data_IF_284008739695
#
_entry.id   IF_284008739695
#
_cell.length_a   1.000
_cell.length_b   1.000
_cell.length_c   1.000
_cell.angle_alpha   90.00
_cell.angle_beta   90.00
_cell.angle_gamma   90.00
#
_symmetry.space_group_name_H-M   'P 1'
#
loop_
_entity.id
_entity.type
_entity.pdbx_description
1 polymer ?
#
# COMPACT_ATOMS: atom_id res chain seq x y z
N UNK A 1 -20.68 0.37 15.43
CA UNK A 1 -20.84 -1.07 14.68
C UNK A 1 -19.99 -1.01 13.64
N UNK A 2 -18.99 -1.73 13.57
CA UNK A 2 -18.03 -2.17 12.72
C UNK A 2 -18.39 -2.47 11.42
N UNK A 3 -18.22 -1.70 10.14
CA UNK A 3 -18.75 -1.60 9.02
C UNK A 3 -18.17 -3.68 8.50
N UNK A 4 -18.86 -4.04 7.68
CA UNK A 4 -18.68 -5.93 7.35
C UNK A 4 -17.88 -5.41 6.79
N UNK A 5 -17.94 -4.67 5.54
CA UNK A 5 -17.09 -4.14 4.79
C UNK A 5 -15.58 -3.64 5.05
N UNK A 6 -15.10 -3.31 5.91
CA UNK A 6 -13.93 -3.25 6.34
C UNK A 6 -13.11 -4.32 7.25
N UNK A 7 -14.14 -4.97 7.84
CA UNK A 7 -13.89 -6.21 8.58
C UNK A 7 -13.34 -7.38 7.36
N UNK A 8 -14.21 -7.53 6.20
CA UNK A 8 -14.01 -8.25 5.10
C UNK A 8 -12.25 -7.64 4.33
N UNK A 9 -11.85 -6.56 4.27
CA UNK A 9 -10.44 -6.00 4.15
C UNK A 9 -9.79 -6.37 4.67
N UNK A 10 -9.68 -6.63 5.91
CA UNK A 10 -8.73 -6.71 7.01
C UNK A 10 -8.96 -8.14 6.56
N UNK A 11 -9.57 -9.23 6.67
CA UNK A 11 -9.24 -10.56 6.30
C UNK A 11 -9.36 -11.37 4.72
N UNK A 12 -9.78 -10.05 4.01
CA UNK A 12 -9.30 -10.54 2.62
C UNK A 12 -7.52 -9.98 2.61
N UNK A 13 -6.78 -9.03 3.39
CA UNK A 13 -5.97 -8.60 3.15
C UNK A 13 -4.44 -9.40 4.12
N UNK A 14 -5.55 -10.20 5.13
CA UNK A 14 -4.70 -11.25 5.81
C UNK A 14 -4.36 -12.16 4.99
N UNK A 15 -5.05 -13.05 4.31
CA UNK A 15 -5.28 -14.11 3.40
C UNK A 15 -3.82 -13.89 2.47
N UNK A 16 -3.81 -12.03 1.40
CA UNK A 16 -2.96 -11.93 0.34
C UNK A 16 -1.75 -11.65 0.86
N UNK A 17 -1.21 -11.20 2.19
CA UNK A 17 -0.38 -10.78 2.34
C UNK A 17 0.68 -12.41 3.20
N UNK A 18 -0.08 -13.37 3.64
CA UNK A 18 0.46 -14.54 3.86
C UNK A 18 0.42 -15.02 2.51
N UNK A 19 -0.34 -15.19 1.62
CA UNK A 19 -0.27 -15.49 -0.07
C UNK A 19 0.71 -15.18 -0.67
N UNK A 20 1.45 -14.34 -0.24
CA UNK A 20 2.39 -13.33 -0.90
C UNK A 20 3.81 -13.52 -0.56
N UNK A 21 4.28 -14.12 0.44
CA UNK A 21 5.41 -14.23 1.43
C UNK A 21 6.50 -14.54 0.97
N UNK A 22 6.91 -14.86 -0.47
CA UNK A 22 7.52 -14.81 -1.36
C UNK A 22 7.81 -13.63 -2.36
N UNK A 23 7.70 -12.42 -2.01
CA UNK A 23 7.41 -11.04 -2.49
C UNK A 23 8.97 -10.39 -2.76
N UNK A 24 10.11 -11.47 -2.09
CA UNK A 24 11.85 -10.94 -1.60
C UNK A 24 12.25 -12.25 -2.12
N UNK A 25 13.29 -11.92 -2.49
CA UNK A 25 14.19 -13.32 -2.80
C UNK A 25 15.27 -13.39 -1.89
N UNK A 26 14.65 -13.74 -0.66
CA UNK A 26 15.59 -13.74 0.47
C UNK A 26 16.11 -15.11 0.75
N UNK A 27 17.69 -15.10 1.42
CA UNK A 27 18.45 -16.44 1.41
C UNK A 27 17.63 -17.54 2.40
N UNK A 28 17.61 -18.71 1.62
CA UNK A 28 17.14 -20.07 2.55
C UNK A 28 17.48 -19.67 3.91
N UNK A 29 18.37 -19.55 4.30
CA UNK A 29 18.33 -19.37 5.95
C UNK A 29 17.93 -17.69 6.63
N UNK A 30 16.87 -17.12 5.84
CA UNK A 30 16.53 -15.78 6.67
C UNK A 30 16.03 -16.26 7.96
N UNK A 31 16.17 -15.54 8.94
CA UNK A 31 15.61 -15.53 10.04
C UNK A 31 13.94 -15.31 9.99
N UNK A 32 13.17 -16.20 10.63
CA UNK A 32 11.56 -16.11 10.71
C UNK A 32 10.63 -15.11 10.76
N UNK A 33 11.82 -14.30 11.88
CA UNK A 33 11.05 -12.87 12.08
C UNK A 33 11.31 -11.89 10.69
N UNK A 34 11.74 -12.50 9.87
CA UNK A 34 12.07 -11.09 8.05
C UNK A 34 10.77 -11.71 7.33
N UNK A 35 10.60 -13.22 7.88
CA UNK A 35 9.25 -13.68 6.78
C UNK A 35 8.33 -12.84 7.64
N UNK A 36 8.02 -13.09 8.87
CA UNK A 36 7.23 -12.47 9.22
C UNK A 36 6.72 -10.97 8.82
N UNK A 37 7.61 -10.24 8.79
CA UNK A 37 7.55 -8.45 8.83
C UNK A 37 7.42 -8.59 7.46
N UNK A 38 8.11 -9.61 6.22
CA UNK A 38 7.28 -9.22 4.80
C UNK A 38 5.89 -9.66 4.88
N UNK A 39 5.50 -11.07 5.54
CA UNK A 39 3.59 -10.80 5.55
C UNK A 39 3.26 -9.48 6.02
N UNK A 40 3.32 -9.49 7.43
CA UNK A 40 3.24 -8.46 7.71
C UNK A 40 3.31 -6.38 7.01
N UNK A 41 4.50 -6.60 6.57
CA UNK A 41 3.93 -5.50 5.59
C UNK A 41 3.15 -5.33 3.89
N UNK A 42 3.17 -6.92 3.69
CA UNK A 42 2.17 -6.98 2.18
C UNK A 42 0.74 -6.87 2.57
N UNK A 43 -0.01 -7.49 4.21
CA UNK A 43 -0.80 -7.52 4.92
C UNK A 43 -1.15 -6.03 4.64
N UNK A 44 -0.61 -4.79 5.54
CA UNK A 44 -0.68 -3.57 5.92
C UNK A 44 -0.72 -2.76 4.48
N UNK A 45 0.49 -3.29 3.18
CA UNK A 45 -0.02 -2.59 2.09
C UNK A 45 -1.51 -2.78 1.53
N UNK A 46 -1.80 -4.26 1.35
CA UNK A 46 -2.97 -4.35 0.70
C UNK A 46 -4.24 -4.10 1.66
N UNK A 47 -4.32 -3.72 3.20
CA UNK A 47 -5.26 -3.05 3.90
C UNK A 47 -5.36 -1.75 3.53
N UNK A 48 -4.00 -0.99 3.18
CA UNK A 48 -4.21 -0.03 2.80
C UNK A 48 -4.84 0.20 1.48
N UNK A 49 -4.30 -0.36 0.43
CA UNK A 49 -4.89 -0.98 -0.99
C UNK A 49 -6.64 -1.37 -0.70
N UNK A 50 -7.01 -1.97 0.13
CA UNK A 50 -8.65 -2.41 0.30
C UNK A 50 -9.56 -0.92 0.94
N UNK A 51 -8.39 -0.07 1.80
CA UNK A 51 -9.97 0.49 2.34
C UNK A 51 -9.68 2.19 1.21
N UNK A 52 -8.05 2.17 0.41
CA UNK A 52 -8.16 3.52 -0.62
C UNK A 52 -9.20 3.13 -1.51
N UNK A 53 -9.68 1.56 -2.00
CA UNK A 53 -10.67 0.93 -3.25
C UNK A 53 -12.06 0.67 -2.66
N UNK A 54 -12.14 1.03 -1.15
CA UNK A 54 -13.54 0.77 -0.75
C UNK A 54 -13.74 2.50 -0.77
N UNK A 55 -12.92 3.32 -0.13
CA UNK A 55 -12.96 5.26 -0.25
C UNK A 55 -13.34 5.14 -1.93
N UNK A 56 -12.74 5.38 -2.85
CA UNK A 56 -12.90 5.53 -4.19
C UNK A 56 -13.94 4.92 -4.95
N UNK A 57 -15.04 3.99 -4.78
CA UNK A 57 -15.51 3.26 -5.40
C UNK A 57 -17.05 4.22 -4.16
N UNK A 58 -17.18 3.79 -3.16
CA UNK A 58 -17.74 4.50 -2.31
C UNK A 58 -18.44 5.74 -2.47
N UNK A 59 -17.46 6.76 -2.40
CA UNK A 59 -17.44 8.25 -2.46
C UNK A 59 -17.21 8.99 -3.44
N UNK A 60 -15.85 8.50 -4.05
CA UNK A 60 -15.62 9.50 -5.23
C UNK A 60 -16.21 8.73 -6.30
N UNK A 61 -16.26 7.20 -6.50
CA UNK A 61 -17.14 7.37 -8.10
C UNK A 61 -18.40 7.24 -8.18
N UNK A 62 -19.20 7.23 -7.05
CA UNK A 62 -20.47 7.66 -7.02
C UNK A 62 -20.32 9.24 -7.41
N UNK A 63 -19.74 10.14 -6.39
CA UNK A 63 -19.53 11.66 -6.93
C UNK A 63 -19.43 11.71 -8.28
N UNK A 64 -18.28 10.96 -9.36
CA UNK A 64 -18.10 11.19 -10.27
C UNK A 64 -19.58 10.89 -11.29
N UNK A 65 -19.65 9.61 -10.85
CA UNK A 65 -21.48 9.27 -12.06
C UNK A 65 -22.47 10.50 -11.63
N UNK A 66 -22.26 10.83 -10.39
CA UNK A 66 -22.96 12.05 -10.33
C UNK A 66 -22.73 13.86 -10.72
N UNK A 67 -22.02 13.89 -11.78
CA UNK A 67 -21.05 14.80 -12.47
C UNK A 67 -20.11 15.64 -11.54
N UNK A 68 -19.79 14.85 -10.62
CA UNK A 68 -18.71 15.75 -9.70
C UNK A 68 -17.56 15.98 -11.23
N UNK A 69 -16.65 16.69 -11.07
CA UNK A 69 -15.40 16.83 -11.94
C UNK A 69 -14.43 15.92 -11.68
N UNK A 70 -13.79 15.17 -12.24
CA UNK A 70 -12.60 14.07 -11.75
C UNK A 70 -11.52 14.96 -11.23
N UNK A 71 -10.86 14.84 -10.92
CA UNK A 71 -9.60 15.63 -9.87
C UNK A 71 -8.53 14.70 -9.79
N UNK A 72 -7.55 15.49 -9.94
CA UNK A 72 -6.02 15.33 -9.70
C UNK A 72 -5.87 14.02 -8.84
N UNK A 73 -6.22 14.27 -7.44
CA UNK A 73 -6.41 13.53 -6.50
C UNK A 73 -7.22 12.08 -6.53
N UNK A 74 -7.96 11.66 -7.77
CA UNK A 74 -8.71 10.96 -8.04
C UNK A 74 -7.87 10.01 -8.94
N UNK A 75 -6.83 10.52 -9.45
CA UNK A 75 -6.01 9.45 -10.32
C UNK A 75 -4.70 9.10 -9.50
N UNK A 76 -4.54 10.24 -8.26
CA UNK A 76 -3.22 10.02 -7.44
C UNK A 76 -4.54 8.38 -6.29
N UNK A 77 -5.37 8.41 -6.49
CA UNK A 77 -6.46 7.18 -5.43
C UNK A 77 -6.00 6.35 -6.56
N UNK A 78 -6.56 6.07 -7.60
CA UNK A 78 -6.61 4.98 -8.66
C UNK A 78 -4.63 4.42 -8.69
N UNK A 79 -3.81 5.47 -8.74
CA UNK A 79 -2.37 4.65 -8.64
C UNK A 79 -1.75 4.30 -7.76
N UNK A 80 -2.41 4.63 -6.28
CA UNK A 80 -2.60 4.18 -5.06
C UNK A 80 -2.91 2.46 -4.91
N UNK A 81 -3.93 2.73 -5.40
CA UNK A 81 -5.23 1.36 -5.56
C UNK A 81 -3.86 0.26 -6.42
N UNK A 82 -3.28 1.04 -7.51
CA UNK A 82 -2.64 -0.22 -8.34
C UNK A 82 -1.55 -0.44 -7.65
N UNK A 83 -0.59 0.48 -7.18
CA UNK A 83 0.49 -0.34 -6.31
C UNK A 83 0.17 -1.46 -5.25
N UNK A 84 -0.77 -0.69 -4.47
CA UNK A 84 -1.09 -1.75 -3.48
C UNK A 84 -1.38 -3.45 -4.07
N UNK A 85 -2.70 -3.41 -5.33
CA UNK A 85 -2.56 -4.80 -5.88
C UNK A 85 -1.25 -5.47 -6.15
N UNK A 86 -0.66 -4.68 -6.71
CA UNK A 86 0.53 -5.15 -6.95
C UNK A 86 1.40 -5.79 -6.14
N UNK A 87 1.60 -5.13 -4.62
CA UNK A 87 2.48 -5.40 -3.41
C UNK A 87 3.56 -4.49 -3.73
N UNK A 88 3.42 -3.16 -4.69
CA UNK A 88 4.86 -2.38 -4.53
C UNK A 88 4.57 -1.01 -3.96
N UNK A 89 3.87 -1.15 -3.16
CA UNK A 89 3.73 -0.05 -1.91
C UNK A 89 4.52 -0.24 -0.69
N UNK A 90 4.66 -0.98 -0.15
CA UNK A 90 6.35 -0.93 0.55
C UNK A 90 7.39 -0.92 -0.18
N UNK A 91 7.68 -1.29 -1.43
CA UNK A 91 9.07 -0.68 -2.05
C UNK A 91 8.52 0.80 -2.47
N UNK A 92 7.68 1.28 -2.85
CA UNK A 92 7.20 2.45 -2.65
C UNK A 92 7.44 3.20 -1.37
N UNK A 93 7.46 2.86 -0.46
CA UNK A 93 7.57 3.57 0.94
C UNK A 93 8.86 2.91 1.25
N UNK A 94 9.76 2.22 0.66
CA UNK A 94 11.36 2.19 0.93
C UNK A 94 12.06 3.07 -0.12
N UNK A 95 11.40 3.15 -1.08
CA UNK A 95 12.08 3.93 -2.23
C UNK A 95 11.82 5.53 -2.26
N UNK A 96 10.77 5.89 -1.31
CA UNK A 96 10.61 7.34 -1.40
C UNK A 96 11.38 7.82 0.42
N UNK A 97 11.51 6.65 1.47
CA UNK A 97 12.05 6.95 2.53
C UNK A 97 13.73 7.41 1.74
N UNK A 98 14.22 6.06 1.12
CA UNK A 98 15.91 6.16 0.66
C UNK A 98 15.92 7.31 -0.16
N UNK A 99 15.06 7.92 -0.78
CA UNK A 99 14.79 9.42 -1.92
C UNK A 99 15.28 10.78 -1.32
N UNK A 100 14.61 10.47 0.13
CA UNK A 100 14.44 11.75 1.02
C UNK A 100 16.07 11.37 1.92
N UNK A 101 16.11 10.41 2.74
CA UNK A 101 17.69 10.34 2.99
C UNK A 101 18.92 11.00 1.83
N UNK A 102 18.73 10.75 0.66
CA UNK A 102 19.54 10.82 0.19
C UNK A 102 20.02 12.45 -0.25
N UNK A 103 18.18 13.13 -0.15
CA UNK A 103 18.11 14.21 -0.55
C UNK A 103 19.10 15.14 0.52
N UNK A 104 18.53 14.50 1.93
CA UNK A 104 18.89 15.13 3.27
C UNK A 104 20.34 15.08 3.53
N UNK A 105 21.07 13.83 3.46
CA UNK A 105 22.25 14.19 3.08
C UNK A 105 23.16 14.78 2.25
N UNK A 106 22.70 14.64 0.91
CA UNK A 106 23.60 15.74 0.17
C UNK A 106 23.33 17.56 0.24
N UNK A 107 21.70 17.69 1.24
CA UNK A 107 21.93 19.02 2.03
C UNK A 107 23.02 19.74 3.28
N UNK A 108 22.87 18.55 4.25
CA UNK A 108 23.87 18.26 5.20
C UNK A 108 25.22 18.20 4.31
N UNK A 109 25.62 17.70 3.45
CA UNK A 109 27.03 17.63 2.94
C UNK A 109 27.40 18.79 2.39
N UNK A 110 26.24 19.34 1.82
CA UNK A 110 26.79 20.67 1.12
C UNK A 110 26.89 21.75 1.90
N UNK A 111 26.56 21.68 3.07
CA UNK A 111 27.24 22.93 4.54
C UNK A 111 28.52 22.38 4.80
#
# INVERSE_FOLDING_TARGET
>A
MINPAIVGILFFSLILGYLRKDSFDYPKDTKWQIKLLEVWNNFVSYTIGGLIGYYFFIVRWEAILGGEKVTISDFGLILLLCLSFFGHLPVLSKNISEGIAAILKRVLESR
#
